data_IF_423971065444
#
_entry.id   IF_423971065444
#
_cell.length_a   1.000
_cell.length_b   1.000
_cell.length_c   1.000
_cell.angle_alpha   90.00
_cell.angle_beta   90.00
_cell.angle_gamma   90.00
#
_symmetry.space_group_name_H-M   'P 1'
#
loop_
_entity.id
_entity.type
_entity.pdbx_description
1 polymer ?
#
# COMPACT_ATOMS: atom_id res chain seq x y z
N UNK A 1 -11.58 7.44 -10.70
CA UNK A 1 -10.87 6.59 -11.45
C UNK A 1 -10.37 5.79 -10.31
N UNK A 2 -10.49 4.26 -10.02
CA UNK A 2 -9.76 3.06 -9.13
C UNK A 2 -8.70 3.23 -9.16
N UNK A 3 -7.71 2.95 -8.25
CA UNK A 3 -5.95 2.56 -8.76
C UNK A 3 -5.86 1.30 -7.67
N UNK A 4 -5.47 0.23 -7.89
CA UNK A 4 -5.22 -1.04 -6.76
C UNK A 4 -3.77 -1.37 -7.29
N UNK A 5 -3.35 -1.59 -5.95
CA UNK A 5 -1.82 -2.25 -6.15
C UNK A 5 -1.97 -3.34 -5.21
N UNK A 6 -0.82 -4.37 -5.50
CA UNK A 6 -1.61 -5.90 -4.48
C UNK A 6 0.18 -6.30 -4.65
N UNK A 7 0.71 -6.63 -3.48
CA UNK A 7 1.40 -7.56 -2.92
C UNK A 7 1.76 -8.22 -2.48
N UNK A 8 3.06 -9.51 -2.50
CA UNK A 8 3.30 -9.98 -1.28
C UNK A 8 4.48 -10.12 -0.44
N UNK A 9 4.13 -9.98 0.94
CA UNK A 9 5.33 -10.01 1.65
C UNK A 9 5.72 -11.62 2.14
N UNK A 10 6.99 -12.15 2.69
CA UNK A 10 7.07 -13.26 3.11
C UNK A 10 8.16 -12.96 4.51
N UNK A 11 6.56 -13.49 5.90
CA UNK A 11 7.46 -12.87 6.76
C UNK A 11 8.47 -13.50 7.64
N UNK A 12 9.01 -13.58 8.92
CA UNK A 12 10.19 -14.23 9.41
C UNK A 12 9.78 -15.56 9.26
N UNK A 13 9.34 -16.10 9.87
CA UNK A 13 8.53 -17.79 9.86
C UNK A 13 7.89 -17.97 8.29
N UNK A 14 8.50 -17.91 7.33
CA UNK A 14 7.90 -17.91 5.74
C UNK A 14 6.36 -17.88 5.89
N UNK A 15 5.79 -17.58 6.71
CA UNK A 15 4.05 -16.91 6.52
C UNK A 15 4.33 -16.04 5.15
N UNK A 16 2.90 -15.75 4.19
CA UNK A 16 3.15 -14.83 3.21
C UNK A 16 1.82 -14.28 3.48
N UNK A 17 2.33 -12.58 3.52
CA UNK A 17 1.05 -11.95 4.10
C UNK A 17 0.85 -10.89 2.29
N UNK A 18 -0.44 -11.05 1.86
CA UNK A 18 -0.95 -10.04 0.62
C UNK A 18 -1.46 -8.87 1.17
N UNK A 19 -1.20 -7.85 0.71
CA UNK A 19 -1.05 -6.28 0.65
C UNK A 19 -2.22 -5.72 -0.23
N UNK A 20 -3.50 -5.28 -0.26
CA UNK A 20 -3.86 -4.77 -1.36
C UNK A 20 -4.31 -3.01 -0.95
N UNK A 21 -3.54 -2.04 -1.87
CA UNK A 21 -4.01 -0.81 -1.67
C UNK A 21 -4.68 -0.07 -2.63
N UNK A 22 -6.02 0.55 -2.07
CA UNK A 22 -6.97 0.82 -3.57
C UNK A 22 -7.02 2.33 -3.09
N UNK A 23 -6.42 3.19 -4.15
CA UNK A 23 -7.37 4.47 -4.13
C UNK A 23 -8.42 5.11 -5.55
N UNK A 24 -9.59 5.26 -3.69
CA UNK A 24 -10.74 5.72 -4.68
C UNK A 24 -10.93 7.19 -4.21
N UNK A 25 -11.65 8.32 -5.13
CA UNK A 25 -11.53 9.37 -4.39
C UNK A 25 -10.89 10.03 -4.08
N UNK A 26 -9.51 9.72 -4.30
CA UNK A 26 -8.49 10.90 -3.72
C UNK A 26 -8.04 10.01 -2.41
N UNK A 27 -8.35 9.01 -2.17
CA UNK A 27 -8.18 8.02 -0.66
C UNK A 27 -7.77 6.76 -0.81
N UNK A 28 -6.83 6.28 -0.08
CA UNK A 28 -6.00 5.11 -0.34
C UNK A 28 -6.72 4.31 0.95
N UNK A 29 -6.83 3.00 0.63
CA UNK A 29 -7.28 2.38 1.95
C UNK A 29 -6.46 1.09 1.70
N UNK A 30 -5.71 0.57 2.91
CA UNK A 30 -4.93 -0.60 3.14
C UNK A 30 -6.18 -1.88 3.35
N UNK A 31 -6.03 -3.19 2.59
CA UNK A 31 -5.68 -4.54 3.69
C UNK A 31 -5.03 -5.40 3.31
N UNK A 32 -4.56 -6.48 4.20
CA UNK A 32 -3.93 -7.31 4.51
C UNK A 32 -4.35 -8.65 4.51
N UNK A 33 -3.80 -9.82 4.39
CA UNK A 33 -4.58 -11.37 4.97
C UNK A 33 -2.92 -11.91 4.98
N UNK A 34 -2.86 -12.79 5.66
CA UNK A 34 -2.21 -13.72 6.13
C UNK A 34 -2.55 -14.95 5.79
N UNK A 35 -1.60 -15.81 5.30
CA UNK A 35 -1.88 -16.76 5.27
C UNK A 35 -2.45 -18.25 5.74
N UNK A 36 -3.94 -18.57 5.84
CA UNK A 36 -4.34 -18.99 7.23
C UNK A 36 -5.55 -18.79 7.33
N UNK A 37 -5.62 -17.14 7.00
CA UNK A 37 -6.53 -16.24 8.02
C UNK A 37 -7.55 -16.27 6.56
N UNK A 38 -8.93 -16.03 7.06
CA UNK A 38 -10.34 -17.00 6.34
C UNK A 38 -10.98 -15.01 5.97
N UNK A 39 -10.06 -14.16 6.60
CA UNK A 39 -10.45 -12.94 6.20
C UNK A 39 -10.01 -11.64 6.29
N UNK A 40 -10.06 -10.42 4.88
CA UNK A 40 -9.07 -9.24 4.89
C UNK A 40 -9.32 -8.49 6.44
N UNK A 41 -8.14 -8.40 6.55
CA UNK A 41 -8.00 -6.80 7.83
C UNK A 41 -7.92 -5.97 7.17
N UNK A 42 -9.06 -4.93 7.63
CA UNK A 42 -8.96 -3.53 6.94
C UNK A 42 -7.96 -2.64 7.62
N UNK A 43 -7.20 -1.28 7.57
CA UNK A 43 -6.73 -0.83 8.19
C UNK A 43 -7.63 0.73 8.02
N UNK A 44 -7.85 0.96 9.23
CA UNK A 44 -8.08 2.71 9.16
C UNK A 44 -7.21 3.50 9.17
N UNK A 45 -6.10 3.21 9.53
CA UNK A 45 -4.79 3.78 9.71
C UNK A 45 -3.43 2.83 9.20
N UNK A 46 -3.20 3.43 7.90
CA UNK A 46 -2.21 2.77 6.71
C UNK A 46 -0.83 2.23 8.17
N UNK A 47 -0.32 1.26 8.14
CA UNK A 47 0.74 0.71 8.08
C UNK A 47 2.11 1.78 7.52
N UNK A 48 3.25 2.15 8.18
CA UNK A 48 4.18 2.91 7.57
C UNK A 48 5.15 1.75 6.80
N UNK A 49 4.90 0.74 7.11
CA UNK A 49 6.41 -0.46 6.43
C UNK A 49 5.11 -0.63 4.61
N UNK A 50 3.86 -0.39 4.88
CA UNK A 50 2.94 -0.45 3.97
C UNK A 50 3.14 0.59 2.81
N UNK A 51 2.96 1.63 3.79
CA UNK A 51 3.26 3.05 2.77
C UNK A 51 4.56 3.31 2.29
N UNK A 52 5.51 2.56 2.60
CA UNK A 52 7.14 2.31 1.86
C UNK A 52 7.41 1.58 1.07
N UNK A 53 6.31 0.48 1.00
CA UNK A 53 6.11 -0.81 -0.01
C UNK A 53 5.65 -0.28 -1.50
N UNK A 54 3.96 0.76 -0.92
CA UNK A 54 3.21 0.98 -2.19
C UNK A 54 4.02 2.53 -2.56
N UNK A 55 4.91 3.07 -1.59
CA UNK A 55 5.14 4.18 -2.53
C UNK A 55 6.82 3.53 -3.65
N UNK A 56 7.29 2.42 -2.85
CA UNK A 56 8.76 1.99 -4.16
C UNK A 56 7.82 1.49 -5.18
N UNK A 57 6.60 0.85 -4.69
CA UNK A 57 5.69 -0.02 -6.24
C UNK A 57 5.24 1.37 -7.34
N UNK A 58 4.78 2.47 -6.26
CA UNK A 58 4.57 3.57 -7.28
C UNK A 58 5.57 4.21 -8.29
N UNK A 59 6.64 4.19 -7.63
CA UNK A 59 7.49 5.49 -8.21
C UNK A 59 8.59 4.21 -9.73
N UNK A 60 8.72 3.12 -9.15
CA UNK A 60 8.60 1.87 -10.76
C UNK A 60 7.63 2.22 -11.37
N UNK A 61 6.59 2.43 -11.50
CA UNK A 61 5.52 2.67 -12.35
C UNK A 61 5.60 3.82 -12.62
N UNK A 62 5.51 4.62 -12.14
CA UNK A 62 5.94 6.14 -12.52
C UNK A 62 6.66 5.92 -13.44
N UNK A 63 7.82 6.02 -12.97
CA UNK A 63 9.11 5.58 -14.18
C UNK A 63 8.96 4.86 -15.56
N UNK A 64 7.74 3.89 -15.50
CA UNK A 64 7.14 3.25 -16.77
C UNK A 64 5.63 3.98 -17.13
N UNK A 65 5.65 5.16 -16.29
CA UNK A 65 4.55 5.72 -17.16
C UNK A 65 3.09 4.65 -16.74
N UNK A 66 3.24 3.75 -15.38
CA UNK A 66 2.01 3.32 -15.39
C UNK A 66 1.45 3.77 -14.13
N UNK A 67 1.70 4.83 -13.61
CA UNK A 67 1.57 5.78 -12.11
C UNK A 67 1.33 7.12 -12.25
N UNK A 68 0.17 7.80 -11.88
CA UNK A 68 1.22 9.28 -12.24
C UNK A 68 1.77 10.04 -10.87
N UNK A 69 2.48 11.04 -10.86
CA UNK A 69 3.07 11.93 -9.82
C UNK A 69 2.03 12.54 -8.70
N UNK A 70 0.62 12.26 -9.04
CA UNK A 70 0.03 12.78 -8.07
C UNK A 70 -0.49 11.03 -6.95
N UNK A 71 0.15 10.36 -7.45
CA UNK A 71 -0.21 8.82 -6.90
C UNK A 71 1.26 9.12 -6.18
N UNK A 72 1.94 9.18 -6.72
CA UNK A 72 3.23 9.19 -5.69
C UNK A 72 3.53 10.11 -5.12
N UNK A 73 2.85 11.34 -5.10
CA UNK A 73 2.36 12.71 -4.02
C UNK A 73 1.85 12.14 -2.78
N UNK A 74 1.27 11.70 -3.52
CA UNK A 74 -0.49 11.68 -1.80
C UNK A 74 0.11 10.59 -0.93
N UNK A 75 1.14 9.39 -1.61
CA UNK A 75 1.26 8.60 -0.66
C UNK A 75 2.91 8.81 0.41
N UNK A 76 3.64 9.84 -0.70
CA UNK A 76 4.47 10.85 0.28
C UNK A 76 4.04 11.27 1.38
N UNK A 77 2.80 11.96 1.13
CA UNK A 77 2.53 13.22 2.63
C UNK A 77 1.39 11.92 3.37
N UNK A 78 1.10 10.98 2.96
CA UNK A 78 0.80 9.63 3.94
C UNK A 78 1.84 9.33 5.17
N UNK A 79 2.65 9.29 4.45
CA UNK A 79 3.98 8.30 4.91
C UNK A 79 4.73 9.79 5.61
N UNK A 80 4.87 11.17 5.45
CA UNK A 80 5.09 12.21 6.34
C UNK A 80 4.12 12.17 7.66
N UNK A 81 3.04 11.93 7.62
CA UNK A 81 1.72 11.88 8.69
C UNK A 81 2.05 11.10 9.50
N UNK A 82 2.23 9.68 8.79
CA UNK A 82 2.41 8.81 10.07
C UNK A 82 3.74 9.10 11.05
N UNK A 83 4.74 9.30 9.95
CA UNK A 83 6.17 9.57 10.24
C UNK A 83 6.19 10.64 11.32
N UNK A 84 5.41 11.45 11.95
CA UNK A 84 5.39 12.76 12.31
C UNK A 84 4.65 12.54 13.62
N UNK A 85 3.83 11.34 13.52
CA UNK A 85 2.80 11.13 14.56
C UNK A 85 3.97 9.69 15.42
#
# INVERSE_FOLDING_TARGET
>A
MRSQHIWTETKEHGSKREVRATKFGGVWRFQAKTAGDLDWTYYERPLLDDLLTLKEILVRKYQRRRASAEDVGSVEKLIREESAG
#
